data_IF_333481284059
#
_entry.id   IF_333481284059
#
_cell.length_a   1.000
_cell.length_b   1.000
_cell.length_c   1.000
_cell.angle_alpha   90.00
_cell.angle_beta   90.00
_cell.angle_gamma   90.00
#
_symmetry.space_group_name_H-M   'P 1'
#
loop_
_entity.id
_entity.type
_entity.pdbx_description
1 polymer ?
#
# COMPACT_ATOMS: atom_id res chain seq x y z
N UNK A 1 -17.47 23.40 20.98
CA UNK A 1 -17.90 22.62 19.84
C UNK A 1 -19.10 23.02 18.84
N UNK A 2 -20.11 23.92 19.35
CA UNK A 2 -21.35 24.23 18.57
C UNK A 2 -20.85 25.35 17.08
N UNK A 3 -19.46 26.56 17.90
CA UNK A 3 -18.91 27.14 16.65
C UNK A 3 -17.77 26.47 16.02
N UNK A 4 -17.70 25.49 16.01
CA UNK A 4 -16.20 24.90 15.45
C UNK A 4 -16.64 23.87 14.29
N UNK A 5 -17.87 23.15 14.55
CA UNK A 5 -18.42 22.12 13.87
C UNK A 5 -19.91 22.68 12.95
N UNK A 6 -19.47 22.65 11.75
CA UNK A 6 -20.64 22.91 11.08
C UNK A 6 -21.74 22.54 10.80
N UNK A 7 -21.73 21.20 11.28
CA UNK A 7 -22.96 20.27 11.31
C UNK A 7 -23.82 20.67 12.30
N UNK A 8 -23.30 21.49 13.11
CA UNK A 8 -24.09 21.77 14.32
C UNK A 8 -24.39 23.23 13.69
N UNK A 9 -24.09 23.68 12.97
CA UNK A 9 -24.50 25.41 12.80
C UNK A 9 -26.46 25.04 12.64
N UNK A 10 -26.79 26.37 12.18
CA UNK A 10 -28.33 26.41 11.71
C UNK A 10 -28.59 26.19 10.54
N UNK A 11 -28.22 25.01 9.63
CA UNK A 11 -28.10 24.61 8.68
C UNK A 11 -30.15 24.51 8.37
N UNK A 12 -30.35 24.48 7.25
CA UNK A 12 -31.84 23.17 6.64
C UNK A 12 -31.25 21.89 6.42
N UNK A 13 -32.27 21.45 6.04
CA UNK A 13 -32.11 19.58 6.20
C UNK A 13 -31.24 19.73 4.49
N UNK A 14 -31.95 20.59 3.41
CA UNK A 14 -31.90 20.44 2.27
C UNK A 14 -29.74 20.98 2.40
N UNK A 15 -29.75 21.75 2.63
CA UNK A 15 -28.13 22.52 2.81
C UNK A 15 -27.06 21.57 4.01
N UNK A 16 -27.58 21.19 4.90
CA UNK A 16 -26.89 19.66 5.66
C UNK A 16 -26.78 18.63 4.89
N UNK A 17 -27.51 17.91 4.21
CA UNK A 17 -27.62 16.84 2.83
C UNK A 17 -26.29 17.16 2.15
N UNK A 18 -26.46 18.72 1.28
CA UNK A 18 -25.30 18.81 0.65
C UNK A 18 -24.37 19.05 1.33
N UNK A 19 -23.85 19.80 2.07
CA UNK A 19 -22.49 19.78 3.03
C UNK A 19 -22.20 18.58 3.11
N UNK A 20 -22.69 17.86 3.60
CA UNK A 20 -22.52 16.48 4.07
C UNK A 20 -21.95 15.40 2.40
N UNK A 21 -22.86 15.72 1.14
CA UNK A 21 -22.48 14.74 0.19
C UNK A 21 -21.96 15.41 -0.75
N UNK A 22 -21.17 16.69 -0.11
CA UNK A 22 -20.22 17.25 -1.61
C UNK A 22 -18.52 16.85 -1.09
N UNK A 23 -18.60 16.31 -2.11
CA UNK A 23 -17.01 15.83 -1.98
C UNK A 23 -16.29 14.39 -1.28
N UNK A 24 -17.60 13.47 -1.01
CA UNK A 24 -17.21 12.13 -0.51
C UNK A 24 -16.99 11.23 -1.86
N UNK A 25 -15.69 10.92 -0.87
CA UNK A 25 -14.72 10.09 -2.29
C UNK A 25 -15.41 8.64 -2.38
N UNK A 26 -15.30 8.29 -3.33
CA UNK A 26 -15.88 6.70 -3.49
C UNK A 26 -15.37 5.96 -2.04
N UNK A 27 -16.32 5.03 -1.99
CA UNK A 27 -16.02 4.02 -0.43
C UNK A 27 -14.58 3.24 -0.99
N UNK A 28 -13.82 2.75 -0.48
CA UNK A 28 -12.39 2.09 -1.20
C UNK A 28 -13.28 0.77 -1.42
N UNK A 29 -12.72 0.55 -2.71
CA UNK A 29 -12.76 -0.83 -3.02
C UNK A 29 -13.27 -2.08 -2.30
N UNK A 30 -11.73 -2.37 -1.00
CA UNK A 30 -12.08 -3.21 -0.50
C UNK A 30 -13.45 -3.57 0.29
N UNK A 31 -14.03 -2.24 0.46
CA UNK A 31 -15.09 -2.46 1.56
C UNK A 31 -16.44 -2.94 1.28
N UNK A 32 -16.83 -3.53 -0.18
CA UNK A 32 -17.80 -4.03 -0.58
C UNK A 32 -17.62 -5.56 -0.45
N UNK A 33 -16.25 -5.75 -0.24
CA UNK A 33 -16.00 -7.52 -0.08
C UNK A 33 -15.73 -7.66 1.32
N UNK A 34 -15.04 -6.66 2.05
CA UNK A 34 -15.01 -6.77 3.49
C UNK A 34 -16.09 -7.04 4.10
N UNK A 35 -17.00 -6.25 3.72
CA UNK A 35 -18.94 -6.12 4.21
C UNK A 35 -19.32 -7.66 4.15
N UNK A 36 -18.95 -8.41 2.71
CA UNK A 36 -19.41 -9.83 2.45
C UNK A 36 -18.76 -10.74 3.31
N UNK A 37 -17.46 -10.11 3.65
CA UNK A 37 -17.16 -11.38 4.50
C UNK A 37 -17.60 -11.07 5.99
N UNK A 38 -17.68 -10.16 6.26
CA UNK A 38 -18.04 -9.92 7.72
C UNK A 38 -19.46 -10.57 8.18
N UNK A 39 -20.03 -10.51 6.70
CA UNK A 39 -21.45 -11.28 6.21
C UNK A 39 -21.63 -12.95 6.47
N UNK A 40 -20.42 -13.90 5.59
CA UNK A 40 -19.90 -15.08 6.11
C UNK A 40 -19.18 -15.68 7.26
N UNK A 41 -19.14 -14.82 8.12
CA UNK A 41 -17.60 -14.86 9.46
C UNK A 41 -16.38 -15.08 8.36
N UNK A 42 -15.70 -15.19 9.67
CA UNK A 42 -13.90 -14.79 9.30
C UNK A 42 -13.49 -16.27 10.48
N UNK A 43 -12.06 -16.78 9.53
CA UNK A 43 -11.53 -17.67 10.26
C UNK A 43 -11.03 -17.01 11.83
N UNK A 44 -11.10 -17.48 12.99
CA UNK A 44 -10.64 -17.11 13.65
C UNK A 44 -9.09 -16.19 13.86
N UNK A 45 -8.97 -15.51 14.10
CA UNK A 45 -7.74 -14.51 14.35
C UNK A 45 -6.43 -15.36 14.82
N UNK A 46 -6.68 -16.60 15.69
CA UNK A 46 -5.62 -17.41 16.40
C UNK A 46 -5.48 -18.32 15.05
N UNK A 47 -6.73 -18.86 14.53
CA UNK A 47 -5.89 -19.93 13.47
C UNK A 47 -5.43 -19.24 12.01
N UNK A 48 -5.83 -17.86 11.76
CA UNK A 48 -5.22 -16.76 10.88
C UNK A 48 -3.40 -17.08 11.44
N UNK A 49 -3.64 -17.04 12.69
CA UNK A 49 -2.08 -16.34 13.19
C UNK A 49 -1.49 -18.06 12.94
N UNK A 50 -1.83 -18.70 13.32
CA UNK A 50 -0.70 -20.67 13.51
C UNK A 50 -0.80 -20.84 12.30
N UNK A 51 -1.52 -20.39 11.24
CA UNK A 51 -1.34 -20.47 9.84
C UNK A 51 -0.16 -19.82 9.12
N UNK A 52 -0.20 -18.64 9.43
CA UNK A 52 1.17 -17.54 8.85
C UNK A 52 1.75 -16.99 9.65
N UNK A 53 2.34 -17.77 10.81
CA UNK A 53 3.42 -17.47 11.80
C UNK A 53 4.77 -18.21 11.26
N UNK A 54 5.23 -18.59 9.92
CA UNK A 54 5.70 -19.72 9.30
C UNK A 54 7.10 -19.25 8.79
N UNK A 55 7.76 -19.02 9.24
CA UNK A 55 9.45 -18.49 9.39
C UNK A 55 9.39 -19.14 7.73
N UNK A 56 10.01 -18.45 6.96
CA UNK A 56 10.70 -18.89 5.83
C UNK A 56 12.05 -18.32 5.29
N UNK A 57 12.98 -19.48 5.50
CA UNK A 57 14.26 -19.33 4.32
C UNK A 57 14.09 -18.41 3.27
N UNK A 58 14.90 -17.41 3.03
CA UNK A 58 15.82 -16.97 1.37
C UNK A 58 14.90 -17.49 0.29
N UNK A 59 15.47 -19.13 0.32
CA UNK A 59 15.20 -19.77 -1.19
C UNK A 59 13.43 -19.89 -0.96
N UNK A 60 12.56 -20.61 0.34
CA UNK A 60 11.40 -20.67 -0.05
C UNK A 60 10.64 -19.60 -0.12
N UNK A 61 10.88 -18.23 0.28
CA UNK A 61 10.53 -17.25 -0.22
C UNK A 61 10.46 -16.71 -1.95
N UNK A 62 11.66 -16.91 -2.61
CA UNK A 62 12.22 -16.67 -3.43
C UNK A 62 11.50 -17.86 -4.74
N UNK A 63 11.27 -19.05 -4.38
CA UNK A 63 10.79 -20.13 -4.79
C UNK A 63 9.14 -19.72 -4.97
N UNK A 64 8.39 -18.92 -3.67
CA UNK A 64 7.01 -18.66 -3.66
C UNK A 64 6.86 -17.67 -4.33
N UNK A 65 7.41 -16.57 -4.44
CA UNK A 65 7.61 -15.49 -5.42
C UNK A 65 7.11 -15.87 -6.93
N UNK A 66 8.61 -16.97 -7.67
CA UNK A 66 8.66 -17.21 -8.26
C UNK A 66 7.33 -18.06 -9.27
N UNK A 67 6.60 -18.87 -8.23
CA UNK A 67 5.52 -19.18 -8.07
C UNK A 67 3.97 -18.03 -8.16
N UNK A 68 4.13 -16.81 -7.87
CA UNK A 68 2.82 -15.65 -8.14
C UNK A 68 3.04 -15.56 -6.56
N UNK A 69 3.37 -15.37 -5.56
CA UNK A 69 3.22 -15.53 -4.23
C UNK A 69 3.61 -13.94 -4.03
N UNK A 70 2.93 -13.02 -3.52
CA UNK A 70 3.53 -11.33 -3.30
C UNK A 70 4.57 -11.27 -2.38
N UNK A 71 5.54 -10.91 -2.26
CA UNK A 71 6.60 -10.38 -1.38
C UNK A 71 6.20 -8.96 -1.35
N UNK A 72 5.75 -8.90 0.40
CA UNK A 72 5.41 -7.52 0.75
C UNK A 72 5.87 -7.19 1.90
N UNK A 73 6.98 -5.64 1.24
CA UNK A 73 7.69 -5.22 2.31
C UNK A 73 6.95 -4.23 3.22
N UNK A 74 6.89 -4.60 4.52
CA UNK A 74 6.29 -3.72 5.58
C UNK A 74 7.26 -2.59 6.26
N UNK A 75 8.67 -2.42 6.34
CA UNK A 75 9.69 -1.84 6.54
C UNK A 75 9.17 0.10 6.09
N UNK A 76 10.07 0.56 6.41
CA UNK A 76 9.67 1.97 6.45
C UNK A 76 10.09 2.14 5.36
N UNK A 77 9.72 3.49 4.47
CA UNK A 77 9.62 4.03 3.73
C UNK A 77 11.51 4.28 2.40
N UNK A 78 11.85 4.67 3.82
CA UNK A 78 13.60 5.19 3.43
C UNK A 78 14.50 3.81 3.23
N UNK A 79 13.71 2.56 4.16
CA UNK A 79 15.00 1.66 4.38
C UNK A 79 14.07 0.86 2.79
N UNK A 80 13.15 0.62 2.47
CA UNK A 80 12.63 0.56 0.93
C UNK A 80 13.01 1.36 -0.40
N UNK A 81 13.31 2.13 -0.19
CA UNK A 81 14.34 2.94 -1.37
C UNK A 81 15.16 2.58 -1.50
N UNK A 82 16.26 2.89 -0.05
CA UNK A 82 17.58 2.27 -0.13
C UNK A 82 17.84 0.90 -0.21
N UNK A 83 16.92 0.19 -0.44
CA UNK A 83 16.75 -1.55 -0.61
C UNK A 83 15.87 -2.19 -0.39
N UNK A 84 15.86 -3.26 -1.48
CA UNK A 84 13.93 -4.41 -1.60
C UNK A 84 14.97 -5.30 -2.02
N UNK A 85 14.04 -6.24 -2.22
CA UNK A 85 13.69 -7.71 -3.12
C UNK A 85 13.24 -7.39 -4.15
N UNK A 86 13.46 -7.74 -5.05
CA UNK A 86 13.12 -7.55 -6.45
C UNK A 86 11.99 -7.74 -6.51
N UNK A 87 10.97 -7.31 -7.10
CA UNK A 87 9.95 -7.31 -7.56
C UNK A 87 9.11 -7.71 -6.41
N UNK A 88 9.34 -7.18 -4.63
CA UNK A 88 8.48 -7.30 -3.95
C UNK A 88 7.82 -5.84 -3.96
N UNK A 89 6.49 -6.13 -3.15
CA UNK A 89 5.81 -4.78 -3.35
C UNK A 89 5.81 -4.23 -1.89
N UNK A 90 5.45 -2.54 -2.02
CA UNK A 90 5.69 -1.86 -0.71
C UNK A 90 4.66 -1.12 -0.38
N UNK A 91 4.04 -2.04 1.38
CA UNK A 91 3.32 -0.60 2.00
C UNK A 91 3.67 -0.82 2.96
N UNK A 92 4.33 0.85 3.63
CA UNK A 92 4.96 0.95 5.07
C UNK A 92 4.15 0.22 6.19
N UNK A 93 4.50 -0.43 7.73
CA UNK A 93 3.56 -0.61 8.37
C UNK A 93 3.13 0.61 8.85
N UNK A 94 4.12 1.69 8.67
CA UNK A 94 3.93 3.06 9.72
C UNK A 94 2.03 3.76 8.70
N UNK A 95 1.37 3.96 9.63
CA UNK A 95 0.03 5.02 8.98
C UNK A 95 -1.05 4.34 8.75
N UNK A 96 -0.92 4.24 7.31
CA UNK A 96 -2.12 4.20 7.00
C UNK A 96 -2.61 2.52 5.70
N UNK A 97 -1.30 1.43 6.83
CA UNK A 97 -1.18 0.21 5.92
C UNK A 97 -2.46 -0.45 5.90
N UNK A 98 -3.59 -0.52 6.59
CA UNK A 98 -4.44 -1.51 6.19
C UNK A 98 -5.44 -0.59 5.00
N UNK A 99 -5.90 0.68 4.83
CA UNK A 99 -6.31 1.36 3.83
C UNK A 99 -5.53 1.08 2.33
N UNK A 100 -4.46 1.11 2.67
CA UNK A 100 -3.09 0.65 1.29
C UNK A 100 -3.28 -0.74 0.96
N UNK A 101 -3.72 -1.68 1.67
CA UNK A 101 -3.34 -2.72 1.32
C UNK A 101 -4.73 -2.89 0.95
N UNK A 102 -5.44 -2.78 1.29
CA UNK A 102 -7.27 -2.70 0.49
C UNK A 102 -7.54 -1.96 -0.86
N UNK A 103 -6.71 -0.91 -0.88
CA UNK A 103 -6.51 -0.01 -2.57
C UNK A 103 -5.95 -1.00 -3.18
N UNK A 104 -4.23 -1.20 -2.93
CA UNK A 104 -3.57 -2.20 -3.75
C UNK A 104 -4.00 -3.70 -3.96
N UNK A 105 -4.30 -4.07 -3.11
CA UNK A 105 -4.00 -5.75 -3.05
C UNK A 105 -5.29 -6.00 -3.74
N UNK A 106 -5.58 -6.06 -4.68
CA UNK A 106 -6.85 -6.32 -5.55
C UNK A 106 -7.36 -7.72 -5.42
N UNK A 107 -6.82 -9.03 -5.04
CA UNK A 107 -7.13 -10.01 -4.50
C UNK A 107 -7.22 -10.53 -2.86
N UNK A 108 -7.89 -10.62 -2.33
CA UNK A 108 -8.44 -10.73 -1.08
C UNK A 108 -7.78 -12.16 -0.80
N UNK A 109 -7.73 -12.97 -1.62
CA UNK A 109 -6.93 -14.44 -1.08
C UNK A 109 -5.37 -14.31 -1.78
N UNK A 110 -4.79 -13.33 -2.36
CA UNK A 110 -3.77 -13.55 -2.57
C UNK A 110 -2.92 -13.62 -1.80
N UNK A 111 -1.86 -15.00 -1.95
CA UNK A 111 -0.66 -15.59 -0.95
C UNK A 111 0.50 -14.05 -0.68
N UNK A 112 0.63 -13.79 0.64
CA UNK A 112 1.53 -13.24 0.73
C UNK A 112 2.57 -13.23 1.92
N UNK A 113 3.67 -13.26 1.23
CA UNK A 113 4.81 -13.97 2.59
C UNK A 113 5.30 -12.07 3.00
N UNK A 114 5.78 -11.72 4.12
CA UNK A 114 5.71 -10.43 4.76
C UNK A 114 7.14 -10.37 5.13
N UNK A 115 7.90 -9.41 4.37
CA UNK A 115 9.09 -8.53 5.26
C UNK A 115 8.98 -7.64 6.13
N UNK A 116 9.00 -7.64 7.24
CA UNK A 116 8.64 -6.56 8.13
C UNK A 116 10.28 -6.08 8.93
N UNK A 117 10.42 -5.25 9.27
CA UNK A 117 11.68 -4.81 11.09
C UNK A 117 11.29 -5.99 11.86
N UNK A 118 12.50 -6.05 12.10
CA UNK A 118 12.58 -7.33 13.50
C UNK A 118 11.50 -7.23 13.91
N UNK A 119 10.47 -8.62 14.50
CA UNK A 119 9.17 -8.28 15.75
C UNK A 119 8.32 -7.52 15.26
N UNK A 120 8.25 -7.31 13.89
CA UNK A 120 6.72 -6.47 14.01
C UNK A 120 6.18 -7.50 12.37
N UNK A 121 6.33 -8.81 12.56
CA UNK A 121 5.68 -9.78 11.62
C UNK A 121 4.81 -9.78 12.03
N UNK A 122 4.47 -10.17 13.31
CA UNK A 122 2.72 -10.23 14.09
C UNK A 122 2.02 -8.93 13.74
N UNK A 123 2.65 -8.12 13.58
CA UNK A 123 1.63 -6.61 13.68
C UNK A 123 1.19 -6.73 12.66
N UNK A 124 2.12 -6.63 10.81
CA UNK A 124 1.69 -6.91 9.82
C UNK A 124 0.40 -7.71 9.53
N UNK A 125 1.03 -8.99 9.99
CA UNK A 125 0.19 -10.47 9.84
C UNK A 125 -1.80 -10.37 9.91
N UNK A 126 -0.96 -9.41 11.44
CA UNK A 126 -2.47 -9.09 12.24
C UNK A 126 -3.38 -8.08 11.45
N UNK A 127 -2.77 -6.88 11.08
CA UNK A 127 -3.37 -5.31 10.49
C UNK A 127 -4.12 -5.87 8.74
N UNK A 128 -3.02 -6.82 7.95
CA UNK A 128 -3.54 -7.85 7.17
C UNK A 128 -5.26 -8.32 7.39
N UNK A 129 -5.30 -9.11 8.57
CA UNK A 129 -5.75 -10.26 8.72
C UNK A 129 -7.61 -9.24 9.04
N UNK A 130 -6.97 -8.11 9.65
CA UNK A 130 -8.25 -7.01 10.14
C UNK A 130 -9.32 -6.72 8.84
N UNK A 131 -8.29 -6.19 7.79
CA UNK A 131 -8.81 -6.01 6.26
C UNK A 131 -9.22 -7.18 5.51
N UNK A 132 -9.28 -8.24 5.81
CA UNK A 132 -9.49 -9.45 4.86
C UNK A 132 -8.54 -10.38 4.36
N UNK A 133 -7.07 -9.94 4.57
CA UNK A 133 -6.09 -10.92 3.71
C UNK A 133 -5.55 -12.03 4.42
N UNK A 134 -5.91 -12.63 4.37
CA UNK A 134 -6.00 -13.95 5.90
C UNK A 134 -5.29 -15.55 5.00
N UNK A 135 -4.69 -15.12 3.80
CA UNK A 135 -3.68 -15.97 3.14
C UNK A 135 -2.22 -15.22 3.42
N UNK A 136 -1.86 -14.96 4.56
CA UNK A 136 -0.47 -14.54 4.57
C UNK A 136 0.55 -16.08 4.99
N UNK A 137 1.22 -16.77 4.38
CA UNK A 137 1.41 -17.97 4.59
C UNK A 137 2.82 -18.24 4.91
N UNK A 138 3.61 -16.83 5.58
CA UNK A 138 5.25 -16.99 6.23
C UNK A 138 5.94 -15.58 6.39
N UNK A 139 6.38 -15.28 6.82
CA UNK A 139 7.50 -14.26 6.57
C UNK A 139 8.92 -14.38 6.39
N UNK A 140 9.80 -13.40 5.97
CA UNK A 140 11.50 -13.80 5.64
C UNK A 140 11.91 -13.97 6.97
N UNK A 141 12.68 -15.01 7.50
CA UNK A 141 13.27 -15.24 8.71
C UNK A 141 14.55 -14.50 8.43
N UNK A 142 14.52 -13.63 9.60
CA UNK A 142 15.71 -12.43 9.56
C UNK A 142 15.71 -11.24 8.85
N UNK A 143 14.50 -11.08 8.23
CA UNK A 143 13.68 -9.64 7.37
C UNK A 143 14.82 -9.91 5.90
N UNK A 144 14.50 -8.10 5.96
CA UNK A 144 15.39 -7.77 4.77
C UNK A 144 16.73 -7.94 5.07
N UNK A 145 17.29 -8.04 6.67
CA UNK A 145 18.92 -7.72 6.74
C UNK A 145 19.39 -9.35 6.47
N UNK A 146 18.74 -10.17 6.77
CA UNK A 146 19.24 -11.76 5.94
C UNK A 146 19.66 -11.43 4.46
N UNK A 147 18.49 -11.05 3.81
CA UNK A 147 18.12 -11.09 2.62
C UNK A 147 19.37 -10.27 2.03
N UNK A 148 19.67 -8.99 2.07
CA UNK A 148 20.96 -8.45 2.03
C UNK A 148 22.39 -9.12 2.39
N UNK A 149 22.24 -9.70 3.23
CA UNK A 149 23.40 -10.45 3.77
C UNK A 149 23.83 -11.55 2.84
N UNK A 150 23.05 -12.44 1.79
CA UNK A 150 22.91 -13.22 0.84
C UNK A 150 23.86 -13.06 -0.29
N UNK A 151 23.85 -11.78 -0.13
CA UNK A 151 24.64 -11.39 -1.68
C UNK A 151 23.73 -11.54 -2.64
N UNK A 152 22.43 -11.76 -3.17
CA UNK A 152 21.31 -11.67 -4.09
C UNK A 152 21.25 -10.10 -4.46
N UNK A 153 20.85 -10.50 -5.46
CA UNK A 153 19.90 -8.93 -6.37
C UNK A 153 19.69 -7.56 -5.43
N UNK A 154 19.47 -7.01 -4.96
CA UNK A 154 18.77 -5.97 -4.58
C UNK A 154 18.27 -4.85 -5.86
N UNK A 155 17.01 -4.39 -5.46
CA UNK A 155 16.62 -3.47 -6.10
C UNK A 155 16.69 -2.03 -5.10
N UNK A 156 16.43 -0.66 -5.94
CA UNK A 156 16.75 0.55 -4.75
C UNK A 156 15.53 1.50 -5.51
N UNK A 157 14.81 2.45 -5.52
CA UNK A 157 14.07 3.27 -5.81
C UNK A 157 15.00 4.28 -5.41
N UNK A 158 15.29 5.11 -6.34
CA UNK A 158 16.11 6.52 -5.73
C UNK A 158 15.29 7.75 -5.30
N UNK A 159 15.58 8.15 -4.07
CA UNK A 159 14.16 9.15 -3.60
C UNK A 159 15.14 10.81 -4.22
N UNK A 160 14.69 11.74 -4.76
CA UNK A 160 15.74 13.42 -4.38
C UNK A 160 14.76 13.97 -3.76
N UNK A 161 15.01 15.30 -3.61
CA UNK A 161 14.71 16.03 -3.11
C UNK A 161 13.88 17.13 -4.20
N UNK A 162 12.92 17.82 -3.75
CA UNK A 162 12.44 19.20 -5.25
C UNK A 162 13.82 19.86 -5.21
N UNK A 163 14.92 20.37 -4.78
CA UNK A 163 15.53 20.96 -4.96
C UNK A 163 16.94 20.09 -6.13
N UNK A 164 16.72 18.69 -6.22
CA UNK A 164 17.28 18.29 -6.18
C UNK A 164 16.56 18.12 -7.96
N UNK A 165 15.44 17.67 -7.76
CA UNK A 165 14.48 17.46 -9.04
C UNK A 165 14.47 18.94 -9.68
N UNK A 166 14.64 20.14 -8.95
CA UNK A 166 14.12 21.39 -10.29
C UNK A 166 16.17 21.60 -10.50
N UNK A 167 17.11 21.19 -9.76
CA UNK A 167 18.16 21.62 -10.33
C UNK A 167 19.17 20.56 -11.59
N UNK A 168 18.28 19.26 -11.32
CA UNK A 168 18.27 18.14 -12.47
C UNK A 168 17.49 17.03 -12.76
N UNK A 169 16.56 17.80 -13.46
CA UNK A 169 15.23 16.89 -13.63
C UNK A 169 15.47 15.76 -14.38
N UNK A 170 15.40 14.86 -13.74
CA UNK A 170 15.90 13.30 -14.48
C UNK A 170 15.05 12.84 -15.55
N UNK A 171 15.25 12.31 -16.80
CA UNK A 171 14.77 11.76 -17.84
C UNK A 171 13.80 11.17 -17.57
N UNK A 172 12.73 11.37 -17.93
CA UNK A 172 11.04 10.44 -17.33
C UNK A 172 9.58 11.62 -17.51
N UNK A 173 9.01 10.59 -17.45
CA UNK A 173 7.26 11.37 -17.24
C UNK A 173 7.46 11.83 -15.89
N UNK A 174 7.19 12.78 -15.43
CA UNK A 174 6.62 13.07 -13.78
C UNK A 174 5.42 12.15 -13.79
N UNK A 175 5.43 11.38 -12.68
CA UNK A 175 3.98 10.75 -11.96
C UNK A 175 3.35 10.90 -10.61
N UNK A 176 2.40 11.99 -11.17
CA UNK A 176 1.49 12.82 -10.00
C UNK A 176 0.97 11.51 -9.17
N UNK A 177 0.91 10.90 -7.97
CA UNK A 177 0.44 9.84 -7.63
C UNK A 177 -1.01 10.32 -6.31
N UNK A 178 -0.69 11.61 -6.26
CA UNK A 178 -1.45 12.27 -5.35
C UNK A 178 -3.35 12.01 -5.42
N UNK A 179 -4.40 12.98 -4.48
CA UNK A 179 -5.22 12.85 -4.83
C UNK A 179 -5.11 13.82 -5.77
N UNK A 180 -6.39 14.20 -6.46
CA UNK A 180 -6.95 15.16 -7.79
C UNK A 180 -6.89 16.37 -6.85
N UNK A 181 -7.23 16.58 -5.86
CA UNK A 181 -7.62 18.15 -4.90
C UNK A 181 -6.08 18.16 -4.39
N UNK A 182 -5.45 17.19 -4.44
CA UNK A 182 -4.10 18.15 -4.19
C UNK A 182 -3.08 18.22 -5.69
N UNK A 183 -3.30 17.43 -6.20
CA UNK A 183 -3.13 18.13 -7.89
C UNK A 183 -3.55 19.43 -8.78
N UNK A 184 -5.20 19.82 -7.97
CA UNK A 184 -5.67 20.70 -8.38
C UNK A 184 -5.14 22.10 -7.81
N UNK A 185 -4.26 21.78 -6.97
CA UNK A 185 -3.87 23.15 -5.78
C UNK A 185 -2.43 23.22 -6.40
N UNK A 186 -1.79 22.33 -6.54
CA UNK A 186 -0.10 22.63 -7.32
C UNK A 186 -0.11 21.31 -7.65
N UNK A 187 0.58 21.10 -8.95
CA UNK A 187 1.20 20.08 -9.04
C UNK A 187 2.92 20.48 -10.13
N UNK A 188 3.62 19.70 -10.25
CA UNK A 188 4.87 19.86 -11.38
C UNK A 188 4.02 19.85 -12.73
N UNK A 189 4.71 21.24 -13.18
CA UNK A 189 4.49 21.22 -15.01
C UNK A 189 4.37 19.75 -15.87
N UNK A 190 3.48 19.60 -16.56
CA UNK A 190 3.50 18.51 -17.43
C UNK A 190 3.24 16.80 -16.59
N UNK A 191 2.97 17.13 -15.13
CA UNK A 191 2.92 15.37 -14.80
C UNK A 191 1.86 15.45 -15.20
N UNK A 192 1.75 13.87 -14.93
CA UNK A 192 0.80 13.20 -15.44
C UNK A 192 0.05 12.64 -13.94
N UNK A 193 -1.63 12.63 -13.45
CA UNK A 193 -2.11 12.38 -12.34
C UNK A 193 -2.30 11.02 -12.24
N UNK A 194 -1.80 10.07 -11.91
CA UNK A 194 -2.47 8.82 -11.63
C UNK A 194 -2.56 8.53 -10.43
N UNK A 195 -3.79 9.19 -9.63
CA UNK A 195 -3.98 8.56 -7.82
C UNK A 195 -3.74 7.36 -7.85
N UNK A 196 -3.31 7.00 -6.64
CA UNK A 196 -2.69 5.64 -6.05
C UNK A 196 -3.94 4.87 -5.69
N UNK A 197 -5.10 5.48 -5.10
CA UNK A 197 -6.21 5.06 -4.86
C UNK A 197 -6.93 4.03 -5.72
N UNK A 198 -6.54 4.85 -7.37
CA UNK A 198 -7.29 4.09 -8.43
C UNK A 198 -6.44 3.20 -9.29
N UNK A 199 -5.02 3.50 -8.88
CA UNK A 199 -3.69 2.96 -9.87
C UNK A 199 -3.71 1.16 -10.54
N UNK A 200 -4.32 0.53 -9.85
CA UNK A 200 -4.89 -0.75 -10.47
C UNK A 200 -6.19 -0.70 -11.27
N UNK A 201 -6.70 0.39 -11.73
CA UNK A 201 -8.21 0.65 -12.50
C UNK A 201 -7.13 1.16 -13.95
N UNK A 202 -6.26 1.70 -14.07
CA UNK A 202 -5.40 2.53 -14.60
C UNK A 202 -4.12 2.18 -14.75
N UNK A 203 -3.64 0.77 -14.82
CA UNK A 203 -2.07 0.87 -15.16
C UNK A 203 -2.13 0.54 -16.41
N UNK A 204 -2.99 0.31 -17.47
CA UNK A 204 -2.52 0.39 -19.05
C UNK A 204 -2.41 2.16 -19.14
N UNK A 205 -2.64 3.12 -18.51
CA UNK A 205 -2.14 4.66 -18.63
C UNK A 205 -0.83 4.45 -18.78
N UNK A 206 -0.02 3.76 -18.02
CA UNK A 206 1.52 3.36 -17.44
C UNK A 206 2.10 3.07 -18.53
N UNK A 207 2.93 3.70 -19.08
CA UNK A 207 4.27 3.35 -20.84
C UNK A 207 5.10 2.74 -20.20
N UNK A 208 4.82 1.32 -20.18
CA UNK A 208 6.29 0.40 -19.21
C UNK A 208 7.78 0.78 -19.88
N UNK A 209 7.64 1.23 -21.01
CA UNK A 209 8.93 1.49 -22.06
C UNK A 209 9.56 2.92 -21.81
N UNK A 210 9.11 3.73 -20.90
CA UNK A 210 9.34 4.99 -20.32
C UNK A 210 9.83 4.80 -19.28
N UNK A 211 10.86 5.73 -18.57
CA UNK A 211 11.27 6.03 -17.00
C UNK A 211 10.14 6.78 -16.59
N UNK A 212 9.72 6.73 -15.29
CA UNK A 212 8.87 8.03 -14.78
C UNK A 212 9.31 8.06 -13.71
N UNK A 213 9.35 9.16 -13.15
CA UNK A 213 10.07 10.35 -11.75
C UNK A 213 8.60 10.36 -10.76
#
# INVERSE_FOLDING_TARGET
>A
QKQTNYALGNLTKEEFVKELTTGILPAPQYFAKAAAQNKKGYKSIDDVFESSMNAMSIEQMLEAQNKGVMVLDTRKEGEFSDGHIPNAWYIGLHGQFAPWAGALIVDMHQPIVIVAEEGKEQEAIMRLARVGYDNVIGYLEGGYAAYAASGKAVSVVPSITPEEFKANAPEGQVLDVRKPSEYDNCHIENAQLLTLDYLNEHLDEVNKDKPYV
#
